data_IF_569700851663
#
_entry.id   IF_569700851663
#
_cell.length_a   1.000
_cell.length_b   1.000
_cell.length_c   1.000
_cell.angle_alpha   90.00
_cell.angle_beta   90.00
_cell.angle_gamma   90.00
#
_symmetry.space_group_name_H-M   'P 1'
#
loop_
_entity.id
_entity.type
_entity.pdbx_description
1 polymer ?
#
# COMPACT_ATOMS: atom_id res chain seq x y z
N UNK A 1 12.80 -16.14 -3.33
CA UNK A 1 11.78 -14.80 -3.32
C UNK A 1 12.61 -14.00 -2.40
N UNK A 2 12.41 -13.03 -3.18
CA UNK A 2 13.73 -11.65 -3.13
C UNK A 2 13.03 -11.09 -2.06
N UNK A 3 13.80 -10.68 -0.81
CA UNK A 3 13.66 -9.93 0.27
C UNK A 3 13.46 -8.65 -0.44
N UNK A 4 13.72 -8.43 -1.45
CA UNK A 4 13.84 -6.73 -1.82
C UNK A 4 12.21 -6.25 -1.63
N UNK A 5 11.12 -6.91 -2.52
CA UNK A 5 10.25 -6.93 -2.67
C UNK A 5 9.13 -6.87 -1.56
N UNK A 6 9.53 -7.66 0.00
CA UNK A 6 9.08 -6.92 0.76
C UNK A 6 9.37 -5.57 1.90
N UNK A 7 10.77 -5.43 1.25
CA UNK A 7 11.66 -3.84 1.80
C UNK A 7 10.77 -2.98 1.18
N UNK A 8 10.49 -2.84 -0.78
CA UNK A 8 9.82 -1.92 -0.96
C UNK A 8 8.30 -1.84 -0.49
N UNK A 9 8.16 -2.70 -0.27
CA UNK A 9 6.83 -2.28 0.26
C UNK A 9 6.14 -1.77 1.61
N UNK A 10 7.13 -2.29 2.35
CA UNK A 10 7.66 -1.45 4.06
C UNK A 10 7.93 -0.14 3.77
N UNK A 11 8.58 0.19 2.77
CA UNK A 11 9.11 1.67 2.50
C UNK A 11 7.74 2.54 1.78
N UNK A 12 6.93 2.11 1.67
CA UNK A 12 5.99 2.44 0.80
C UNK A 12 5.02 2.66 2.19
N UNK A 13 4.57 1.77 3.51
CA UNK A 13 4.37 1.91 4.27
C UNK A 13 4.88 3.32 5.26
N UNK A 14 6.06 3.21 5.27
CA UNK A 14 7.22 4.59 6.22
C UNK A 14 6.82 6.18 5.21
N UNK A 15 6.67 5.78 4.24
CA UNK A 15 5.81 6.79 3.42
C UNK A 15 5.03 7.65 3.59
N UNK A 16 4.04 6.29 3.66
CA UNK A 16 2.41 6.76 4.03
C UNK A 16 2.59 6.95 5.52
N UNK A 17 3.05 6.50 6.28
CA UNK A 17 3.09 7.13 7.87
C UNK A 17 3.83 8.37 8.35
N UNK A 18 4.73 8.74 7.37
CA UNK A 18 5.27 9.67 7.06
C UNK A 18 4.48 11.47 6.60
N UNK A 19 3.51 10.65 5.68
CA UNK A 19 2.69 11.59 4.81
C UNK A 19 1.63 12.18 6.68
N UNK A 20 1.04 10.72 7.12
CA UNK A 20 0.19 10.83 8.45
C UNK A 20 0.75 12.06 9.46
N UNK A 21 2.07 11.40 9.83
CA UNK A 21 3.16 12.53 10.85
C UNK A 21 3.02 13.79 10.28
N UNK A 22 3.22 14.22 9.01
CA UNK A 22 2.93 15.77 8.47
C UNK A 22 1.48 16.17 8.33
N UNK A 23 0.81 15.61 8.29
CA UNK A 23 -0.76 16.29 8.32
C UNK A 23 -1.03 16.29 9.91
N UNK A 24 -0.52 15.39 10.73
CA UNK A 24 -0.65 15.83 12.20
C UNK A 24 -2.29 15.58 12.93
N UNK A 25 -2.93 14.83 12.06
CA UNK A 25 -3.63 13.58 12.04
C UNK A 25 -4.10 12.53 11.85
N UNK A 26 -5.20 11.64 12.21
CA UNK A 26 -5.60 10.53 11.35
C UNK A 26 -5.91 10.77 10.58
N UNK A 27 -5.66 10.39 8.95
CA UNK A 27 -6.02 9.98 7.80
C UNK A 27 -6.39 9.10 6.99
N UNK A 28 -7.88 9.44 6.66
CA UNK A 28 -8.56 8.36 5.57
C UNK A 28 -7.91 7.88 4.51
N UNK A 29 -7.79 6.50 3.78
CA UNK A 29 -7.38 5.63 3.52
C UNK A 29 -6.84 6.38 2.11
N UNK A 30 -8.05 6.95 1.34
CA UNK A 30 -8.20 7.58 0.30
C UNK A 30 -6.89 9.54 0.39
N UNK A 31 -7.16 9.47 1.11
CA UNK A 31 -6.17 11.20 1.45
C UNK A 31 -4.30 10.01 0.91
N UNK A 32 -3.29 8.76 1.51
CA UNK A 32 -2.82 8.45 0.80
C UNK A 32 -2.74 8.40 -0.81
N UNK A 33 -3.56 8.39 -1.35
CA UNK A 33 -3.64 7.84 -2.80
C UNK A 33 -2.80 8.85 -3.71
N UNK A 34 -3.67 9.98 -3.64
CA UNK A 34 -2.50 11.24 -4.55
C UNK A 34 -1.31 11.31 -4.18
N UNK A 35 -0.76 11.59 -2.78
CA UNK A 35 0.53 12.01 -2.72
C UNK A 35 1.43 11.22 -2.38
N UNK A 36 0.91 9.51 -1.87
CA UNK A 36 1.75 8.59 -1.59
C UNK A 36 2.25 7.12 -2.58
N UNK A 37 0.21 7.10 -3.42
CA UNK A 37 0.32 5.45 -3.85
C UNK A 37 0.50 5.68 -5.42
N UNK A 38 -0.40 7.11 -6.03
CA UNK A 38 -0.32 7.40 -7.63
C UNK A 38 0.47 7.65 -8.06
N UNK A 39 1.72 7.80 -7.27
CA UNK A 39 2.72 8.54 -8.19
C UNK A 39 4.13 7.42 -7.90
N UNK A 40 3.73 6.72 -7.31
CA UNK A 40 4.99 5.11 -6.68
C UNK A 40 5.24 4.59 -8.19
N UNK A 41 6.08 4.19 -8.66
CA UNK A 41 6.59 3.11 -9.50
C UNK A 41 6.26 1.96 -9.03
N UNK A 42 6.54 1.62 -8.12
CA UNK A 42 5.45 0.25 -7.59
C UNK A 42 4.83 0.24 -7.24
N UNK A 43 3.70 1.33 -7.60
CA UNK A 43 2.19 0.67 -7.12
C UNK A 43 1.38 0.24 -8.68
N UNK A 44 0.76 -0.47 -8.62
CA UNK A 44 -0.14 -0.87 -9.87
C UNK A 44 -1.72 -0.26 -9.63
N UNK A 45 -1.35 0.81 -10.65
CA UNK A 45 -2.61 1.84 -10.24
C UNK A 45 -3.65 1.36 -11.07
N UNK A 46 -3.59 0.76 -11.77
CA UNK A 46 -5.46 0.16 -12.72
C UNK A 46 -5.17 -1.00 -12.37
N UNK A 47 -4.64 -1.89 -11.79
CA UNK A 47 -5.02 -2.83 -10.74
C UNK A 47 -5.67 -2.33 -9.35
N UNK A 48 -5.43 -1.03 -8.57
CA UNK A 48 -5.59 -0.89 -7.65
C UNK A 48 -6.99 -0.06 -7.58
N UNK A 49 -7.30 1.11 -9.07
CA UNK A 49 -8.09 1.10 -8.86
C UNK A 49 -9.44 0.91 -9.40
N UNK A 50 -9.43 -0.84 -9.75
CA UNK A 50 -10.35 -1.41 -10.41
C UNK A 50 -10.49 -2.83 -9.18
N UNK A 51 -9.94 -2.74 -8.21
CA UNK A 51 -9.51 -3.83 -6.65
C UNK A 51 -9.37 -2.85 -5.33
N UNK A 52 -9.05 -1.96 -5.39
CA UNK A 52 -8.37 -1.77 -4.27
C UNK A 52 -9.91 -0.86 -3.01
N UNK A 53 -11.50 -1.08 -3.57
CA UNK A 53 -12.26 -0.53 -2.90
C UNK A 53 -12.70 1.16 -3.00
N UNK A 54 -14.10 1.09 -2.54
CA UNK A 54 -14.41 2.67 -2.00
C UNK A 54 -14.80 2.65 -0.98
N UNK A 55 -14.11 3.19 0.28
CA UNK A 55 -13.46 3.56 0.49
C UNK A 55 -11.99 3.02 0.17
N UNK A 56 -10.37 3.70 -0.38
CA UNK A 56 -9.71 2.67 -0.58
C UNK A 56 -9.38 2.18 0.28
N UNK A 57 -9.41 0.30 0.19
CA UNK A 57 -8.83 -0.53 1.39
C UNK A 57 -7.01 -1.10 0.93
N UNK A 58 -7.57 -1.40 -0.35
CA UNK A 58 -6.03 -2.20 -0.82
C UNK A 58 -5.69 -1.27 -1.49
N UNK A 59 -4.18 -1.33 -1.66
CA UNK A 59 -3.12 -0.48 -2.59
C UNK A 59 -2.82 -2.19 -3.70
N UNK A 60 -2.35 -2.42 -4.56
CA UNK A 60 -1.50 -3.31 -5.07
C UNK A 60 -0.19 -2.62 -5.81
N UNK A 61 1.02 -3.61 -5.34
CA UNK A 61 2.26 -3.46 -6.20
C UNK A 61 2.27 -4.26 -7.49
N UNK A 62 2.73 -4.34 -7.99
CA UNK A 62 3.54 -4.37 -9.64
C UNK A 62 4.36 -5.62 -9.47
N UNK A 63 4.46 -5.85 -7.57
CA UNK A 63 4.95 -7.23 -6.74
C UNK A 63 3.91 -8.26 -6.37
N UNK A 64 4.24 -9.50 -5.96
CA UNK A 64 3.27 -10.22 -5.53
C UNK A 64 2.69 -9.66 -4.09
N UNK A 65 3.32 -8.40 -3.70
CA UNK A 65 2.78 -8.35 -2.65
C UNK A 65 1.93 -6.39 -2.93
N UNK A 66 1.05 -6.29 -1.74
CA UNK A 66 0.24 -5.23 -1.72
C UNK A 66 -0.17 -4.47 0.10
N UNK A 67 -0.36 -3.52 -0.18
CA UNK A 67 -0.98 -2.62 1.42
C UNK A 67 -2.13 -2.83 1.96
N UNK A 68 -2.74 -3.45 2.49
CA UNK A 68 -4.08 -3.00 2.76
C UNK A 68 -3.95 -2.05 4.06
N UNK A 69 -4.79 -1.29 4.14
CA UNK A 69 -5.55 -0.78 5.42
C UNK A 69 -6.33 -1.28 6.30
N UNK A 70 -5.69 -0.73 7.61
CA UNK A 70 -6.38 -1.19 8.81
C UNK A 70 -6.65 -0.12 9.60
N UNK A 71 -8.37 -0.24 9.52
CA UNK A 71 -9.09 1.01 10.05
C UNK A 71 -8.97 1.08 11.52
N UNK A 72 -8.63 -0.13 12.60
CA UNK A 72 -8.58 -0.13 13.84
C UNK A 72 -7.17 0.53 14.34
N UNK A 73 -6.40 0.58 13.64
CA UNK A 73 -4.96 1.08 13.48
C UNK A 73 -4.29 2.21 12.56
N UNK A 74 -5.46 2.83 12.04
CA UNK A 74 -5.21 3.97 10.51
C UNK A 74 -3.86 3.83 10.18
N UNK A 75 -3.57 2.51 9.92
CA UNK A 75 -2.23 2.53 9.36
C UNK A 75 -2.22 1.46 8.44
N UNK A 76 -1.07 1.07 7.77
CA UNK A 76 -1.24 0.12 6.34
C UNK A 76 -0.13 -1.00 6.77
N UNK A 77 -0.51 -2.20 6.08
CA UNK A 77 0.68 -3.64 6.21
C UNK A 77 0.44 -4.19 5.07
N UNK A 78 1.27 -4.62 5.08
CA UNK A 78 1.89 -5.53 4.22
C UNK A 78 1.40 -6.46 3.81
N UNK A 79 0.15 -7.13 2.79
CA UNK A 79 -0.63 -8.31 2.41
C UNK A 79 0.46 -9.05 1.12
N UNK A 80 0.18 -10.15 1.39
CA UNK A 80 0.09 -10.78 -0.33
C UNK A 80 -0.59 -11.57 -1.15
N UNK A 81 -0.15 -11.49 -1.96
CA UNK A 81 -1.50 -11.70 -3.62
C UNK A 81 -0.93 -12.60 -4.59
N UNK A 82 0.40 -12.61 -4.37
CA UNK A 82 0.52 -13.67 -5.79
C UNK A 82 0.68 -15.14 -4.91
N UNK A 83 0.78 -16.18 -5.80
CA UNK A 83 0.94 -17.27 -6.03
C UNK A 83 2.14 -17.76 -5.53
N UNK A 84 2.18 -18.72 -3.89
CA UNK A 84 2.86 -19.11 -3.30
C UNK A 84 4.15 -19.89 -4.49
N UNK A 85 4.88 -19.43 -5.29
CA UNK A 85 5.45 -20.91 -6.06
C UNK A 85 6.59 -21.54 -5.09
N UNK A 86 6.27 -23.02 -4.37
CA UNK A 86 7.17 -23.07 -3.75
C UNK A 86 8.04 -24.33 -4.96
N UNK A 87 8.84 -23.84 -5.35
CA UNK A 87 9.71 -24.59 -6.01
C UNK A 87 10.74 -25.24 -5.06
#
# INVERSE_FOLDING_TARGET
MSYEQVEEAWGLIDTAMKHKEQAGQDLEPDAYWEPVFANSPLVDVERTKAEGGQPLSKVFLKSPYGLQFRPEYMDWIPFRHGEVKLD
#
